data_IF_008627006755
#
_entry.id   IF_008627006755
#
_cell.length_a   1.000
_cell.length_b   1.000
_cell.length_c   1.000
_cell.angle_alpha   90.00
_cell.angle_beta   90.00
_cell.angle_gamma   90.00
#
_symmetry.space_group_name_H-M   'P 1'
#
loop_
_entity.id
_entity.type
_entity.pdbx_description
1 polymer ?
#
# COMPACT_ATOMS: atom_id res chain seq x y z
N UNK A 1 25.20 -14.26 13.05
CA UNK A 1 24.17 -14.02 14.36
C UNK A 1 25.32 -14.35 15.25
N UNK A 2 25.85 -13.96 16.54
CA UNK A 2 26.58 -14.92 17.69
C UNK A 2 25.17 -15.64 18.41
N UNK A 3 25.50 -16.27 19.53
CA UNK A 3 24.74 -16.94 20.10
C UNK A 3 23.88 -15.86 21.45
N UNK A 4 24.62 -14.64 21.73
CA UNK A 4 24.06 -13.34 22.46
C UNK A 4 23.14 -13.09 21.78
N UNK A 5 23.52 -12.58 20.43
CA UNK A 5 22.61 -11.65 20.04
C UNK A 5 20.91 -12.45 19.44
N UNK A 6 21.36 -13.84 19.22
CA UNK A 6 19.96 -14.70 19.27
C UNK A 6 19.18 -14.46 20.89
N UNK A 7 20.08 -14.41 21.85
CA UNK A 7 19.55 -14.58 23.49
C UNK A 7 18.88 -13.13 23.22
N UNK A 8 19.58 -12.38 23.20
CA UNK A 8 18.91 -10.44 23.03
C UNK A 8 17.92 -10.61 22.69
N UNK A 9 17.70 -11.01 21.36
CA UNK A 9 16.44 -10.98 20.08
C UNK A 9 15.27 -11.20 20.60
N UNK A 10 15.95 -13.16 21.07
CA UNK A 10 14.50 -13.60 22.05
C UNK A 10 13.97 -12.69 23.57
N UNK A 11 14.75 -12.36 23.98
CA UNK A 11 14.08 -11.12 25.10
C UNK A 11 14.15 -10.31 24.93
N UNK A 12 14.17 -9.60 23.72
CA UNK A 12 13.53 -8.29 23.40
C UNK A 12 12.01 -9.05 22.78
N UNK A 13 11.96 -9.79 22.17
CA UNK A 13 10.47 -10.79 21.64
C UNK A 13 9.53 -10.71 22.65
N UNK A 14 10.53 -10.95 23.75
CA UNK A 14 9.29 -11.45 25.24
C UNK A 14 9.37 -10.49 25.94
N UNK A 15 9.75 -9.37 26.02
CA UNK A 15 9.43 -7.84 26.49
C UNK A 15 8.76 -7.23 25.13
N UNK A 16 8.85 -7.20 24.55
CA UNK A 16 7.28 -6.28 23.80
C UNK A 16 6.00 -7.28 23.73
N UNK A 17 6.12 -8.86 23.79
CA UNK A 17 4.91 -9.47 23.81
C UNK A 17 4.15 -9.54 25.15
N UNK A 18 4.96 -9.49 26.10
CA UNK A 18 4.65 -8.91 27.42
C UNK A 18 4.10 -7.89 27.85
N UNK A 19 4.46 -6.68 26.85
CA UNK A 19 4.21 -5.23 27.11
C UNK A 19 2.84 -5.18 26.21
N UNK A 20 2.68 -5.71 24.92
CA UNK A 20 1.47 -5.62 24.31
C UNK A 20 0.21 -6.23 25.34
N UNK A 21 0.77 -7.28 26.12
CA UNK A 21 -0.18 -7.87 26.61
C UNK A 21 -0.85 -6.53 27.80
N UNK A 22 0.12 -6.10 28.64
CA UNK A 22 -0.28 -5.49 29.62
C UNK A 22 -0.69 -4.28 29.59
N UNK A 23 -0.65 -3.73 28.03
CA UNK A 23 -1.17 -2.49 27.75
C UNK A 23 -2.71 -2.36 27.06
N UNK A 24 -3.53 -2.44 27.80
CA UNK A 24 -5.03 -2.22 27.45
C UNK A 24 -5.53 -1.35 26.79
N UNK A 25 -6.23 -1.65 25.70
CA UNK A 25 -6.96 -0.84 24.82
C UNK A 25 -7.87 0.70 25.76
N UNK A 26 -7.79 1.84 25.22
CA UNK A 26 -8.19 2.72 26.06
C UNK A 26 -9.67 3.17 26.15
N UNK A 27 -10.60 2.87 27.07
CA UNK A 27 -12.12 2.89 26.72
C UNK A 27 -12.51 4.23 25.64
N UNK A 28 -11.68 5.54 25.98
CA UNK A 28 -11.41 6.41 25.69
C UNK A 28 -11.69 6.28 23.62
N UNK A 29 -10.97 5.25 23.17
CA UNK A 29 -10.91 4.96 21.85
C UNK A 29 -12.21 3.73 21.13
N UNK A 30 -13.14 3.19 22.08
CA UNK A 30 -13.76 2.22 22.21
C UNK A 30 -14.89 2.51 20.62
N UNK A 31 -15.16 3.75 20.71
CA UNK A 31 -15.61 4.22 19.89
C UNK A 31 -15.34 4.18 18.12
N UNK A 32 -14.35 3.53 17.86
CA UNK A 32 -13.40 3.59 17.10
C UNK A 32 -13.59 2.16 16.61
N UNK A 33 -13.99 1.40 17.00
CA UNK A 33 -13.62 -0.17 17.38
C UNK A 33 -14.85 -1.07 17.71
N UNK A 34 -15.67 -1.61 16.90
CA UNK A 34 -16.80 -2.44 17.05
C UNK A 34 -16.73 -3.78 18.58
N UNK A 35 -17.05 -3.44 19.28
CA UNK A 35 -17.26 -4.25 20.88
C UNK A 35 -17.82 -3.03 21.68
N UNK A 36 -18.36 -4.08 22.78
CA UNK A 36 -18.74 -3.42 24.23
C UNK A 36 -17.32 -3.23 24.79
N UNK A 37 -17.21 -1.81 25.86
CA UNK A 37 -16.52 -1.06 26.35
C UNK A 37 -16.00 -1.79 27.34
N UNK A 38 -15.28 -3.10 27.46
CA UNK A 38 -14.70 -3.93 28.44
C UNK A 38 -13.02 -3.40 28.09
N UNK A 39 -12.52 -3.47 28.93
CA UNK A 39 -11.27 -3.51 28.94
C UNK A 39 -10.36 -4.42 28.67
N UNK A 40 -9.93 -4.51 27.01
CA UNK A 40 -9.26 -5.87 26.63
C UNK A 40 -7.96 -5.14 26.40
N UNK A 41 -6.61 -6.33 26.64
CA UNK A 41 -5.73 -6.40 26.12
C UNK A 41 -5.24 -5.65 24.66
N UNK A 42 -4.78 -4.90 24.05
CA UNK A 42 -4.41 -4.09 22.80
C UNK A 42 -4.17 -5.17 22.14
N UNK A 43 -3.40 -6.50 22.25
CA UNK A 43 -3.10 -7.45 21.49
C UNK A 43 -4.55 -8.32 20.94
N UNK A 44 -5.10 -8.40 21.64
CA UNK A 44 -6.81 -9.10 21.23
C UNK A 44 -7.62 -7.84 20.70
N UNK A 45 -7.83 -6.85 20.72
CA UNK A 45 -8.42 -6.02 20.09
C UNK A 45 -7.55 -5.82 18.67
N UNK A 46 -6.55 -5.48 18.03
CA UNK A 46 -5.77 -5.60 17.17
C UNK A 46 -5.55 -7.11 16.57
N UNK A 47 -6.30 -8.23 17.18
CA UNK A 47 -5.74 -9.26 16.42
C UNK A 47 -7.83 -9.32 16.12
N UNK A 48 -8.55 -8.71 16.68
CA UNK A 48 -10.26 -8.66 15.95
C UNK A 48 -10.28 -7.98 15.05
N UNK A 49 -9.20 -6.50 15.04
CA UNK A 49 -9.50 -5.62 14.14
C UNK A 49 -8.96 -5.74 12.88
N UNK A 50 -7.94 -6.36 12.68
CA UNK A 50 -7.38 -7.00 11.98
C UNK A 50 -8.27 -8.10 10.98
N UNK A 51 -9.14 -9.12 11.75
CA UNK A 51 -9.88 -9.75 11.18
C UNK A 51 -11.45 -8.99 10.48
N UNK A 52 -11.48 -8.35 11.34
CA UNK A 52 -12.54 -7.22 10.50
C UNK A 52 -12.15 -6.62 9.30
N UNK A 53 -11.20 -6.04 9.60
CA UNK A 53 -10.05 -5.12 8.31
C UNK A 53 -10.13 -5.61 7.16
N UNK A 54 -9.39 -7.09 7.23
CA UNK A 54 -9.38 -8.10 6.41
C UNK A 54 -10.48 -8.53 5.29
N UNK A 55 -11.30 -8.58 6.77
CA UNK A 55 -12.92 -9.11 5.48
C UNK A 55 -13.86 -7.97 4.95
N UNK A 56 -13.08 -6.60 5.04
CA UNK A 56 -13.65 -5.65 4.67
C UNK A 56 -14.87 -5.09 5.62
N UNK A 57 -15.07 -6.20 6.46
CA UNK A 57 -15.96 -5.42 7.85
C UNK A 57 -15.88 -3.78 8.24
N UNK A 58 -14.71 -3.18 8.68
CA UNK A 58 -14.36 -2.02 9.19
C UNK A 58 -13.00 -1.67 8.04
N UNK A 59 -13.27 -0.20 8.01
CA UNK A 59 -11.96 0.82 7.22
C UNK A 59 -11.41 1.47 8.68
N UNK A 60 -11.57 1.32 10.09
CA UNK A 60 -10.78 1.85 11.03
C UNK A 60 -9.61 2.12 11.19
N UNK A 61 -9.41 0.88 11.10
CA UNK A 61 -8.13 -0.23 11.13
C UNK A 61 -6.85 0.87 9.98
N UNK A 62 -7.08 1.06 9.26
CA UNK A 62 -6.38 1.65 7.82
C UNK A 62 -6.54 3.32 8.09
N UNK A 63 -7.81 4.25 9.16
CA UNK A 63 -7.50 5.45 8.98
C UNK A 63 -6.45 5.96 9.99
N UNK A 64 -5.98 5.23 10.69
CA UNK A 64 -4.25 5.22 11.31
C UNK A 64 -3.63 5.81 10.80
N UNK A 65 -2.31 6.92 11.20
CA UNK A 65 -1.40 7.27 9.98
C UNK A 65 -0.38 6.07 10.01
N UNK A 66 0.12 6.39 9.22
CA UNK A 66 1.21 5.02 8.73
C UNK A 66 2.20 4.46 9.51
N UNK A 67 2.78 5.59 11.03
CA UNK A 67 3.65 4.84 11.75
C UNK A 67 2.59 3.99 12.71
N UNK A 68 1.37 4.51 12.82
CA UNK A 68 0.06 3.70 14.13
C UNK A 68 0.46 2.61 13.37
N UNK A 69 -0.16 2.42 11.84
CA UNK A 69 -0.23 0.93 11.40
C UNK A 69 0.63 0.24 11.50
N UNK A 70 2.11 0.86 11.22
CA UNK A 70 3.54 0.51 11.26
C UNK A 70 3.48 -0.58 12.55
N UNK A 71 3.20 0.04 13.91
CA UNK A 71 3.17 -0.02 15.18
C UNK A 71 2.66 -1.56 15.32
N UNK A 72 0.86 -1.25 14.76
CA UNK A 72 0.16 -2.49 14.84
C UNK A 72 0.33 -3.50 14.27
N UNK A 73 0.94 -3.43 13.09
CA UNK A 73 1.00 -4.45 12.16
C UNK A 73 2.50 -5.65 12.91
N UNK A 74 3.30 -4.67 13.08
CA UNK A 74 4.56 -5.13 14.45
C UNK A 74 3.96 -5.92 15.65
N UNK A 75 3.26 -5.57 16.07
CA UNK A 75 2.15 -6.16 17.11
C UNK A 75 1.52 -7.66 16.75
N UNK A 76 0.76 -7.45 15.66
CA UNK A 76 0.41 -8.27 15.19
C UNK A 76 1.23 -9.63 14.50
N UNK A 77 2.66 -9.21 13.67
CA UNK A 77 3.09 -10.09 13.33
C UNK A 77 3.93 -10.79 14.87
N UNK A 78 4.03 -9.93 15.61
CA UNK A 78 4.80 -11.03 17.01
C UNK A 78 3.64 -11.91 17.63
N UNK A 79 1.78 -11.90 17.19
CA UNK A 79 1.43 -13.25 17.60
C UNK A 79 0.96 -14.28 16.36
N UNK A 80 1.50 -14.16 15.52
CA UNK A 80 1.80 -15.24 14.20
C UNK A 80 2.08 -16.85 14.71
N UNK A 81 3.13 -16.81 16.05
CA UNK A 81 3.31 -18.56 16.65
C UNK A 81 2.29 -18.69 17.36
N UNK A 82 1.37 -17.79 17.40
CA UNK A 82 0.00 -18.11 18.54
C UNK A 82 -1.71 -18.66 17.27
N UNK A 83 -1.28 -17.58 16.18
CA UNK A 83 -2.53 -17.47 15.39
C UNK A 83 -1.52 -18.15 14.02
N UNK A 84 -2.18 -19.28 13.35
CA UNK A 84 -1.31 -19.59 12.46
C UNK A 84 -2.70 -18.98 11.12
N UNK A 85 -3.26 -18.20 11.12
CA UNK A 85 -3.96 -17.87 10.05
C UNK A 85 -3.09 -16.16 9.84
N UNK A 86 -2.28 -15.90 10.58
CA UNK A 86 -2.38 -14.38 10.75
C UNK A 86 -1.33 -13.90 10.11
N UNK A 87 -0.33 -14.34 9.55
CA UNK A 87 0.56 -14.08 8.51
C UNK A 87 0.49 -13.71 7.11
N UNK A 88 -1.16 -14.43 6.67
CA UNK A 88 -1.61 -14.39 5.57
C UNK A 88 -2.56 -13.10 5.99
N UNK A 89 -3.18 -13.09 7.34
CA UNK A 89 -3.83 -11.06 7.49
C UNK A 89 -2.92 -10.62 7.33
N UNK A 90 -1.91 -10.54 7.85
CA UNK A 90 -0.52 -9.36 7.68
C UNK A 90 -0.48 -9.02 6.18
N UNK A 91 -0.32 -9.73 5.45
CA UNK A 91 0.31 -10.03 4.58
C UNK A 91 -0.87 -8.90 3.54
N UNK A 92 -2.28 -9.19 3.81
CA UNK A 92 -3.29 -8.64 3.18
C UNK A 92 -3.94 -7.27 3.52
N UNK A 93 -3.22 -7.08 4.82
CA UNK A 93 -3.20 -5.31 5.64
C UNK A 93 -2.21 -4.31 5.59
N UNK A 94 -1.32 -5.06 5.16
CA UNK A 94 -0.25 -4.33 5.05
C UNK A 94 -0.50 -4.01 3.49
N UNK A 95 -1.07 -4.69 2.88
CA UNK A 95 -1.49 -4.13 1.13
C UNK A 95 -2.17 -3.19 1.19
N UNK A 96 -3.14 -3.41 1.83
CA UNK A 96 -4.84 -2.96 1.85
C UNK A 96 -4.60 -1.59 2.72
N UNK A 97 -3.70 -1.29 3.77
CA UNK A 97 -2.76 0.05 4.28
C UNK A 97 -2.46 0.90 3.07
N UNK A 98 -1.42 0.08 2.10
CA UNK A 98 -0.65 0.48 0.92
C UNK A 98 -1.70 1.27 0.02
N UNK A 99 -2.88 0.79 -0.48
CA UNK A 99 -3.68 1.09 -1.10
C UNK A 99 -4.67 2.07 -0.24
N UNK A 100 -4.92 1.85 1.04
CA UNK A 100 -5.45 3.35 1.28
C UNK A 100 -4.74 4.29 1.31
N UNK A 101 -3.25 4.29 1.84
CA UNK A 101 -2.60 5.45 1.58
C UNK A 101 -2.25 6.38 0.33
N UNK A 102 -2.74 5.52 -0.83
CA UNK A 102 -2.38 6.04 -2.10
C UNK A 102 -4.05 6.61 -2.48
N UNK A 103 -5.03 6.06 -2.28
CA UNK A 103 -6.01 6.77 -2.01
C UNK A 103 -6.24 8.29 -1.25
N UNK A 104 -5.72 8.20 0.07
CA UNK A 104 -5.61 9.92 1.16
C UNK A 104 -4.59 10.56 -0.36
N UNK A 105 -3.42 10.19 -0.81
CA UNK A 105 -2.56 10.94 -1.15
C UNK A 105 -3.52 11.54 -2.68
N UNK A 106 -4.15 10.46 -3.60
CA UNK A 106 -4.80 10.80 -4.24
C UNK A 106 -5.93 12.32 -4.36
N UNK A 107 -6.55 11.71 -3.41
CA UNK A 107 -7.73 12.94 -2.51
C UNK A 107 -7.03 13.98 -2.40
N UNK A 108 -5.97 14.09 -1.61
CA UNK A 108 -5.27 15.39 -1.53
C UNK A 108 -4.64 15.73 -2.35
N UNK A 109 -3.93 15.40 -3.60
CA UNK A 109 -3.48 16.11 -5.28
C UNK A 109 -4.66 16.43 -5.56
N UNK A 110 -5.95 15.48 -6.28
CA UNK A 110 -7.51 16.23 -6.54
C UNK A 110 -7.70 17.70 -5.93
N UNK A 111 -7.94 17.99 -4.50
CA UNK A 111 -7.75 18.51 -3.86
C UNK A 111 -7.41 19.82 -4.42
N UNK A 112 -5.90 20.03 -4.40
CA UNK A 112 -4.66 20.96 -4.18
C UNK A 112 -4.32 21.21 -6.00
N UNK A 113 -4.60 20.38 -6.72
CA UNK A 113 -4.27 20.64 -8.07
C UNK A 113 -4.98 20.10 -9.29
N UNK A 114 -6.60 19.69 -8.88
CA UNK A 114 -7.52 19.49 -9.85
C UNK A 114 -7.72 18.20 -10.21
N UNK A 115 -8.75 17.81 -11.42
CA UNK A 115 -8.89 15.95 -11.88
C UNK A 115 -7.67 16.09 -12.72
N UNK A 116 -7.27 17.58 -13.67
CA UNK A 116 -6.69 16.61 -15.25
C UNK A 116 -5.19 16.50 -14.71
N UNK A 117 -4.99 17.38 -13.60
CA UNK A 117 -3.44 17.00 -13.24
C UNK A 117 -3.29 15.76 -12.56
N UNK A 118 -4.06 15.31 -11.78
CA UNK A 118 -4.26 14.42 -11.02
C UNK A 118 -4.45 13.14 -12.06
N UNK A 119 -5.13 13.25 -12.90
CA UNK A 119 -5.31 12.10 -13.93
C UNK A 119 -3.90 12.11 -15.23
N UNK A 120 -3.43 12.87 -15.10
CA UNK A 120 -1.94 12.69 -15.67
C UNK A 120 -1.13 12.01 -14.89
N UNK A 121 -0.67 12.44 -13.72
CA UNK A 121 0.22 11.65 -12.83
C UNK A 121 0.13 10.35 -12.66
N UNK A 122 -1.42 9.74 -12.39
CA UNK A 122 -1.79 8.49 -12.08
C UNK A 122 -1.42 7.74 -13.64
N UNK A 123 -1.49 8.10 -14.84
CA UNK A 123 -1.43 7.78 -16.18
C UNK A 123 0.08 7.52 -16.33
N UNK A 124 0.59 8.35 -15.95
CA UNK A 124 2.59 8.55 -16.17
C UNK A 124 2.88 7.10 -15.28
N UNK A 125 2.18 6.92 -13.79
CA UNK A 125 2.27 5.56 -13.04
C UNK A 125 2.64 4.51 -13.79
N UNK A 126 1.03 4.74 -15.03
CA UNK A 126 0.64 3.07 -15.15
C UNK A 126 1.42 3.09 -16.51
N UNK A 127 2.23 3.62 -16.94
CA UNK A 127 2.97 3.80 -18.75
C UNK A 127 4.68 4.07 -18.70
N UNK A 128 5.00 4.30 -17.05
CA UNK A 128 6.63 4.31 -17.07
C UNK A 128 7.30 3.01 -17.27
N UNK A 129 8.23 2.91 -18.11
CA UNK A 129 8.50 1.54 -18.27
C UNK A 129 9.97 1.42 -17.33
N UNK A 130 10.46 0.51 -16.46
CA UNK A 130 11.65 0.35 -15.37
C UNK A 130 12.65 -0.18 -16.54
N UNK A 131 12.56 -0.89 -17.36
CA UNK A 131 13.43 -1.59 -18.65
C UNK A 131 14.69 0.22 -19.43
N UNK A 132 13.70 0.92 -19.79
CA UNK A 132 14.05 2.36 -20.30
C UNK A 132 15.90 2.74 -19.00
N UNK A 133 15.73 2.40 -18.03
CA UNK A 133 16.57 3.11 -17.07
C UNK A 133 17.50 2.20 -16.50
N UNK A 134 17.49 1.06 -16.86
CA UNK A 134 18.08 -0.25 -16.37
C UNK A 134 19.22 -0.59 -16.60
N UNK A 135 19.67 0.15 -17.73
CA UNK A 135 21.63 0.08 -18.52
C UNK A 135 22.26 1.02 -17.49
N UNK A 136 22.02 2.01 -16.38
CA UNK A 136 22.63 2.90 -15.59
C UNK A 136 22.56 2.86 -14.76
N UNK A 137 22.04 2.34 -13.24
CA UNK A 137 21.19 2.62 -12.10
C UNK A 137 21.55 1.43 -11.21
N UNK A 138 20.98 0.07 -11.52
CA UNK A 138 20.96 -0.59 -10.51
C UNK A 138 22.07 -1.81 -9.93
N UNK A 139 23.20 -1.10 -9.94
CA UNK A 139 24.17 -2.04 -9.05
C UNK A 139 24.96 -1.41 -8.05
N UNK A 140 24.55 0.44 -7.57
CA UNK A 140 25.72 1.23 -6.53
C UNK A 140 24.51 1.79 -5.71
N UNK A 141 23.89 1.46 -5.33
CA UNK A 141 22.25 1.53 -4.57
C UNK A 141 22.43 1.59 -3.34
N UNK A 142 23.25 1.12 -2.54
CA UNK A 142 23.20 1.29 -1.05
C UNK A 142 23.26 2.12 -0.25
N UNK A 143 24.67 3.13 -0.98
CA UNK A 143 24.85 4.26 -0.08
C UNK A 143 24.46 6.05 -0.14
N UNK A 144 23.59 5.41 -0.60
CA UNK A 144 22.65 7.20 -1.23
C UNK A 144 21.65 7.75 -0.84
N UNK A 145 20.92 6.78 0.32
CA UNK A 145 19.50 7.39 0.99
C UNK A 145 19.75 8.69 2.09
N UNK A 146 21.27 8.59 2.25
CA UNK A 146 21.22 9.71 2.85
C UNK A 146 21.62 11.08 2.74
N UNK A 147 21.51 11.29 1.77
CA UNK A 147 21.29 12.57 0.87
C UNK A 147 19.43 13.35 0.76
N UNK A 148 19.76 14.25 1.64
CA UNK A 148 18.21 14.93 1.64
C UNK A 148 18.70 14.87 -0.19
N UNK A 149 17.68 14.64 -1.21
CA UNK A 149 17.46 15.19 -2.48
C UNK A 149 16.47 16.26 -2.34
N UNK A 150 16.75 17.57 -2.62
CA UNK A 150 15.99 18.85 -2.44
C UNK A 150 14.53 18.46 -3.15
N UNK A 151 13.34 18.72 -2.91
CA UNK A 151 12.66 18.58 -3.02
C UNK A 151 12.61 18.88 -4.95
N UNK A 152 12.31 18.16 -5.40
CA UNK A 152 12.21 17.49 -6.93
C UNK A 152 10.92 18.28 -7.51
N UNK A 153 10.92 19.21 -7.73
CA UNK A 153 9.49 19.93 -8.29
C UNK A 153 9.25 18.95 -9.59
N UNK A 154 8.16 18.09 -9.35
CA UNK A 154 7.60 17.48 -10.68
C UNK A 154 8.02 18.03 -11.85
N UNK A 155 9.22 17.21 -12.81
CA UNK A 155 9.86 17.89 -13.72
C UNK A 155 8.89 17.35 -14.67
N UNK A 156 8.35 18.30 -15.36
CA UNK A 156 6.65 18.46 -16.42
C UNK A 156 7.67 17.91 -18.02
N UNK A 157 8.92 17.60 -17.82
CA UNK A 157 9.46 16.73 -18.74
C UNK A 157 9.30 15.64 -19.32
N UNK A 158 8.11 14.98 -18.56
CA UNK A 158 7.21 13.72 -18.72
C UNK A 158 6.34 13.99 -19.18
N UNK A 159 5.67 15.24 -19.03
CA UNK A 159 4.44 15.46 -20.17
C UNK A 159 4.29 15.75 -21.55
N UNK A 160 5.87 15.87 -21.84
CA UNK A 160 6.02 16.13 -23.73
C UNK A 160 6.48 14.23 -23.93
N UNK A 161 6.63 13.42 -22.93
CA UNK A 161 6.64 11.93 -23.43
C UNK A 161 5.12 11.60 -23.79
N UNK A 162 4.55 11.76 -22.77
CA UNK A 162 2.96 11.49 -22.15
C UNK A 162 1.94 12.05 -23.50
N UNK A 163 2.41 13.19 -24.06
CA UNK A 163 1.16 13.36 -25.16
C UNK A 163 1.99 12.95 -26.31
N UNK A 164 3.47 12.71 -26.57
CA UNK A 164 3.79 11.86 -27.74
C UNK A 164 3.40 10.69 -27.54
N UNK A 165 2.59 9.87 -26.03
CA UNK A 165 2.49 8.44 -26.17
C UNK A 165 1.25 8.44 -26.59
N UNK A 166 0.28 9.49 -25.89
CA UNK A 166 -1.13 9.73 -26.07
C UNK A 166 -1.72 10.54 -27.43
N UNK A 167 -0.69 10.69 -28.34
CA UNK A 167 -1.18 11.42 -29.20
C UNK A 167 -0.65 10.94 -30.38
N UNK A 168 0.52 10.40 -30.10
CA UNK A 168 1.62 10.13 -31.27
C UNK A 168 1.23 8.78 -32.07
N UNK A 169 1.42 8.11 -33.83
CA UNK A 169 1.08 7.25 -34.10
C UNK A 169 2.22 6.36 -34.02
N UNK A 170 2.11 5.65 -32.33
CA UNK A 170 2.98 4.65 -32.30
C UNK A 170 1.83 3.19 -31.41
N UNK A 171 1.47 2.76 -32.53
CA UNK A 171 0.93 0.91 -31.99
C UNK A 171 1.99 -0.14 -31.36
N UNK A 172 2.99 0.16 -31.42
CA UNK A 172 4.15 -0.72 -30.66
C UNK A 172 4.19 -0.41 -29.21
N UNK A 173 4.15 1.50 -29.13
CA UNK A 173 4.98 1.83 -27.62
C UNK A 173 4.00 1.42 -26.45
N UNK A 174 2.96 1.16 -25.99
CA UNK A 174 2.34 0.70 -25.19
C UNK A 174 1.95 -0.90 -25.39
N UNK A 175 3.22 -1.35 -25.07
CA UNK A 175 2.81 -2.59 -24.11
C UNK A 175 2.79 -1.96 -22.69
N UNK A 176 1.32 -2.62 -22.27
CA UNK A 176 1.10 -2.57 -21.08
C UNK A 176 1.48 -3.21 -19.96
N UNK A 177 2.44 -2.53 -19.56
CA UNK A 177 2.89 -3.68 -18.15
C UNK A 177 2.27 -4.48 -17.48
N UNK A 178 2.69 -5.51 -17.33
CA UNK A 178 1.93 -6.41 -15.86
C UNK A 178 1.73 -6.24 -14.46
N UNK A 179 2.91 -5.60 -13.99
CA UNK A 179 3.01 -5.43 -12.63
C UNK A 179 3.94 -3.75 -12.38
N UNK A 180 3.42 -3.45 -11.37
CA UNK A 180 3.94 -2.05 -10.71
C UNK A 180 4.96 -2.47 -9.80
N UNK A 181 5.84 -1.64 -9.36
CA UNK A 181 6.68 -1.78 -8.27
C UNK A 181 6.88 -0.60 -7.37
N UNK A 182 6.91 -0.97 -5.96
CA UNK A 182 6.36 -0.16 -4.84
C UNK A 182 7.36 1.10 -5.23
N UNK A 183 9.01 0.70 -5.32
CA UNK A 183 9.63 1.82 -5.74
C UNK A 183 9.15 2.41 -6.63
N UNK A 184 8.95 2.06 -7.94
CA UNK A 184 8.27 3.28 -8.70
C UNK A 184 6.85 4.44 -8.52
N UNK A 185 6.72 3.93 -7.39
CA UNK A 185 5.29 4.91 -6.67
C UNK A 185 6.30 5.82 -5.60
N UNK A 186 7.47 5.53 -5.32
CA UNK A 186 7.83 6.32 -4.61
C UNK A 186 8.94 7.67 -5.40
N UNK A 187 8.71 7.41 -6.89
CA UNK A 187 9.25 8.11 -8.11
C UNK A 187 7.99 9.44 -8.78
N UNK A 188 6.79 9.20 -7.28
CA UNK A 188 5.26 9.85 -7.71
C UNK A 188 4.93 10.30 -6.56
N UNK A 189 4.16 11.19 -6.47
CA UNK A 189 3.11 12.12 -5.22
C UNK A 189 2.12 11.02 -4.12
N UNK A 190 2.13 9.91 -4.98
CA UNK A 190 1.19 9.00 -4.61
C UNK A 190 2.06 8.30 -3.33
N UNK A 191 3.17 8.44 -2.95
CA UNK A 191 4.28 7.82 -1.81
C UNK A 191 5.29 8.18 -1.94
N UNK A 192 5.30 8.89 -0.91
CA UNK A 192 6.45 10.11 -0.18
C UNK A 192 7.63 9.22 0.04
N UNK A 193 8.99 9.33 0.42
CA UNK A 193 10.13 8.58 0.28
C UNK A 193 10.21 7.62 2.04
N UNK A 194 9.59 9.29 2.46
CA UNK A 194 9.83 8.61 4.17
C UNK A 194 8.59 7.65 4.53
N UNK A 195 7.40 7.58 3.48
CA UNK A 195 6.42 6.70 4.17
C UNK A 195 7.03 5.41 3.46
N UNK A 196 7.54 5.46 2.57
CA UNK A 196 8.21 4.02 1.68
C UNK A 196 9.38 3.71 2.99
N UNK A 197 10.28 4.55 3.44
CA UNK A 197 10.97 3.91 4.58
C UNK A 197 10.29 3.27 5.88
N UNK A 198 9.42 3.69 6.15
CA UNK A 198 8.54 3.40 7.74
C UNK A 198 8.18 2.23 7.05
N UNK A 199 7.31 2.19 6.09
CA UNK A 199 6.71 0.50 5.33
C UNK A 199 7.80 -0.50 5.17
N UNK A 200 8.87 -0.03 4.64
CA UNK A 200 10.12 -1.07 5.09
C UNK A 200 10.21 -1.70 6.44
N UNK A 201 10.21 -0.80 6.78
CA UNK A 201 10.21 -1.49 8.86
C UNK A 201 9.52 -2.64 9.00
N UNK A 202 8.51 -2.93 7.81
CA UNK A 202 7.74 -4.38 7.96
C UNK A 202 8.47 -5.63 7.60
N UNK A 203 9.71 -5.54 6.66
CA UNK A 203 10.58 -6.22 6.48
C UNK A 203 10.01 -7.17 5.15
N UNK A 204 9.52 -8.49 5.67
CA UNK A 204 9.58 -9.57 4.25
C UNK A 204 7.99 -9.38 4.26
N UNK A 205 7.42 -8.52 4.96
CA UNK A 205 5.67 -8.34 5.18
C UNK A 205 5.12 -7.24 4.17
N UNK A 206 6.54 -6.71 4.04
CA UNK A 206 6.05 -5.36 3.06
C UNK A 206 6.99 -5.87 1.32
N UNK A 207 8.25 -6.23 1.68
CA UNK A 207 8.65 -6.92 0.23
C UNK A 207 7.95 -7.85 -0.24
N UNK A 208 7.04 -8.69 0.45
CA UNK A 208 6.04 -9.43 0.25
C UNK A 208 5.03 -8.85 -1.22
N UNK A 209 4.94 -7.85 -1.17
CA UNK A 209 3.77 -6.62 -2.24
C UNK A 209 4.55 -6.81 -3.49
N UNK A 210 5.68 -6.49 -3.40
CA UNK A 210 6.81 -6.23 -4.94
C UNK A 210 6.78 -7.79 -5.86
N UNK A 211 7.11 -8.97 -4.54
CA UNK A 211 7.13 -10.43 -5.33
C UNK A 211 5.49 -10.73 -5.44
N UNK A 212 4.92 -10.51 -5.14
CA UNK A 212 3.33 -11.41 -5.50
C UNK A 212 2.46 -10.39 -5.29
N UNK A 213 1.83 -9.70 -5.00
CA UNK A 213 1.03 -8.68 -5.13
C UNK A 213 0.99 -7.52 -5.83
N UNK A 214 2.10 -7.36 -7.41
CA UNK A 214 2.36 -6.26 -7.96
C UNK A 214 1.45 -5.77 -8.68
N UNK A 215 0.79 -7.42 -9.35
CA UNK A 215 -0.26 -7.40 -10.53
C UNK A 215 -2.06 -6.34 -10.11
N UNK A 216 -1.70 -7.51 -8.54
CA UNK A 216 -2.82 -6.45 -7.69
C UNK A 216 -3.38 -4.72 -7.61
N UNK A 217 -1.71 -4.44 -7.30
CA UNK A 217 -1.56 -2.78 -7.09
C UNK A 217 -1.59 -2.18 -8.55
N UNK A 218 -1.24 -2.64 -9.78
CA UNK A 218 -1.75 -2.32 -10.78
C UNK A 218 -2.54 -2.00 -11.27
N UNK A 219 -4.07 -3.23 -11.08
CA UNK A 219 -4.96 -3.02 -11.23
C UNK A 219 -5.60 -2.08 -10.41
N UNK A 220 -5.62 -1.72 -8.92
CA UNK A 220 -5.85 -0.88 -8.20
C UNK A 220 -5.78 0.85 -8.52
N UNK A 221 -4.33 0.73 -9.05
CA UNK A 221 -4.06 2.08 -9.48
C UNK A 221 -4.82 2.46 -11.04
N UNK A 222 -4.83 1.38 -11.86
CA UNK A 222 -5.71 1.47 -13.23
C UNK A 222 -6.79 2.07 -13.34
N UNK A 223 -7.45 1.42 -11.98
CA UNK A 223 -9.47 1.22 -11.62
C UNK A 223 -9.30 2.68 -10.64
N UNK A 224 -8.62 2.98 -10.22
CA UNK A 224 -7.87 4.41 -9.42
C UNK A 224 -8.10 5.85 -10.80
N UNK A 225 -7.01 5.36 -11.74
CA UNK A 225 -7.32 6.35 -12.45
C UNK A 225 -8.55 6.45 -13.60
N UNK A 226 -9.14 5.43 -13.54
CA UNK A 226 -10.23 5.39 -14.70
C UNK A 226 -11.78 6.15 -13.96
N UNK A 227 -11.78 5.34 -12.93
CA UNK A 227 -13.43 5.73 -12.47
C UNK A 227 -13.57 7.13 -11.84
N UNK A 228 -14.23 7.99 -12.34
CA UNK A 228 -14.89 9.41 -12.13
C UNK A 228 -15.29 9.61 -10.55
N UNK A 229 -15.43 8.77 -9.86
CA UNK A 229 -15.91 9.03 -8.56
C UNK A 229 -15.44 10.01 -7.50
N UNK A 230 -16.66 11.01 -6.97
CA UNK A 230 -16.61 11.82 -6.40
C UNK A 230 -17.00 11.14 -4.99
N UNK A 231 -15.76 11.32 -4.54
CA UNK A 231 -16.08 10.40 -3.43
C UNK A 231 -16.03 11.52 -1.94
N UNK A 232 -17.11 11.60 -1.09
CA UNK A 232 -16.64 12.73 -0.13
C UNK A 232 -15.53 12.59 0.52
N UNK A 233 -14.80 11.29 0.92
CA UNK A 233 -13.73 10.95 2.01
C UNK A 233 -12.82 9.75 1.33
N UNK A 234 -11.68 9.65 1.43
CA UNK A 234 -10.51 8.72 1.29
C UNK A 234 -11.04 7.50 1.72
N UNK A 235 -12.02 7.12 2.98
CA UNK A 235 -12.29 6.32 3.84
C UNK A 235 -13.84 6.10 3.04
N UNK A 236 -14.41 6.48 2.51
CA UNK A 236 -15.45 6.12 1.97
C UNK A 236 -14.61 5.63 0.50
N UNK A 237 -14.51 6.36 -0.42
CA UNK A 237 -13.80 5.65 -1.84
C UNK A 237 -12.90 4.35 -1.61
N UNK A 238 -12.40 3.80 -0.65
CA UNK A 238 -11.98 2.74 -0.35
C UNK A 238 -12.98 1.54 0.36
N UNK A 239 -14.22 2.39 1.40
CA UNK A 239 -15.07 1.30 1.11
C UNK A 239 -15.63 0.78 -0.11
N UNK A 240 -15.88 1.85 -0.91
CA UNK A 240 -16.55 1.48 -2.37
C UNK A 240 -15.62 0.30 -3.06
N UNK A 241 -14.29 0.74 -3.05
CA UNK A 241 -13.07 0.23 -3.96
C UNK A 241 -13.54 -1.65 -3.78
N UNK A 242 -13.29 -1.61 -2.37
CA UNK A 242 -13.61 -2.73 -1.26
C UNK A 242 -14.88 -3.51 -1.77
N UNK A 243 -15.72 -3.09 -1.27
CA UNK A 243 -17.17 -3.44 -2.08
C UNK A 243 -17.76 -3.71 -3.13
N UNK A 244 -16.52 -3.39 -4.59
CA UNK A 244 -16.99 -3.70 -5.76
C UNK A 244 -16.52 -5.26 -6.10
N UNK A 245 -17.70 -5.96 -6.35
CA UNK A 245 -17.43 -7.41 -6.83
C UNK A 245 -16.31 -8.04 -7.63
N UNK A 246 -16.04 -6.64 -8.88
CA UNK A 246 -14.61 -7.14 -9.74
C UNK A 246 -13.15 -7.05 -8.40
N UNK A 247 -13.09 -6.02 -8.11
CA UNK A 247 -11.76 -5.88 -6.90
C UNK A 247 -11.64 -6.37 -5.32
N UNK A 248 -13.41 -7.07 -5.14
CA UNK A 248 -12.80 -7.75 -3.96
C UNK A 248 -12.51 -8.72 -3.44
N UNK A 249 -11.95 -9.53 -4.91
CA UNK A 249 -11.01 -10.55 -4.90
C UNK A 249 -9.57 -10.27 -4.58
N UNK A 250 -9.11 -9.13 -4.75
CA UNK A 250 -7.90 -8.51 -5.03
C UNK A 250 -7.32 -7.82 -3.63
N UNK A 251 -8.57 -7.44 -3.25
CA UNK A 251 -8.44 -7.14 -1.99
C UNK A 251 -8.29 -8.35 -0.70
N UNK A 252 -8.46 -8.99 -0.69
CA UNK A 252 -8.66 -10.53 0.39
C UNK A 252 -7.60 -11.27 -0.22
N UNK A 253 -7.26 -11.51 -1.54
CA UNK A 253 -5.99 -12.17 -2.10
C UNK A 253 -5.28 -11.72 -3.22
N UNK A 254 -4.44 -10.60 -3.01
CA UNK A 254 -3.73 -10.22 -3.95
C UNK A 254 -2.80 -10.82 -4.67
N UNK A 255 -2.46 -12.27 -3.97
CA UNK A 255 -1.64 -12.39 -5.12
C UNK A 255 -1.81 -13.69 -6.33
N UNK A 256 -3.53 -13.64 -5.74
CA UNK A 256 -4.20 -14.34 -6.43
C UNK A 256 -4.68 -13.66 -7.92
N UNK A 257 -4.01 -12.30 -8.17
CA UNK A 257 -4.37 -11.80 -9.03
C UNK A 257 -3.19 -11.70 -10.46
N UNK A 258 -4.25 -12.30 -11.20
CA UNK A 258 -3.11 -12.56 -12.65
C UNK A 258 -2.88 -11.29 -13.53
N UNK A 259 -1.87 -12.13 -14.31
CA UNK A 259 -1.68 -10.82 -15.18
C UNK A 259 -2.60 -11.05 -16.27
N UNK A 260 -3.48 -11.78 -16.64
CA UNK A 260 -4.37 -11.80 -17.69
C UNK A 260 -5.34 -11.30 -16.88
N UNK A 261 -6.04 -10.95 -16.28
CA UNK A 261 -6.70 -10.12 -15.30
C UNK A 261 -6.59 -8.63 -15.47
N UNK A 262 -5.04 -8.36 -15.17
CA UNK A 262 -4.85 -6.69 -15.73
C UNK A 262 -5.03 -6.31 -17.27
N UNK A 263 -4.36 -7.36 -17.76
CA UNK A 263 -5.05 -7.10 -19.22
C UNK A 263 -6.53 -7.11 -19.38
N UNK A 264 -7.16 -7.73 -19.17
CA UNK A 264 -8.54 -7.94 -18.53
C UNK A 264 -8.73 -6.43 -18.86
N UNK A 265 -8.57 -6.07 -17.13
CA UNK A 265 -9.09 -5.24 -17.16
C UNK A 265 -9.01 -3.52 -17.55
N UNK A 266 -7.52 -3.50 -18.14
CA UNK A 266 -7.10 -2.42 -19.15
C UNK A 266 -7.44 -2.32 -20.09
N UNK A 267 -8.65 -3.41 -20.69
CA UNK A 267 -9.44 -3.66 -22.07
C UNK A 267 -10.75 -3.89 -21.69
N UNK A 268 -11.38 -3.90 -20.89
CA UNK A 268 -12.74 -4.31 -20.70
C UNK A 268 -13.85 -3.15 -20.10
N UNK A 269 -13.51 -1.89 -19.82
CA UNK A 269 -14.16 -1.46 -19.22
C UNK A 269 -14.43 -0.19 -20.67
N UNK A 270 -14.90 -0.06 -21.12
CA UNK A 270 -15.52 1.12 -22.19
C UNK A 270 -15.87 2.24 -21.72
N UNK A 271 -15.49 3.21 -22.23
CA UNK A 271 -15.82 4.36 -21.65
C UNK A 271 -17.12 4.78 -21.06
#
# INVERSE_FOLDING_TARGET
>A
MSENDKLFLRALKWACADLSRSVYFPSSLSDSFAGPSIRRPLDEVLSQSADAATKARSVYFFQYPIEGSVIMTVILDRQKDVQRSLPSVIEALVFQRLLYHIIEQYHQRLAAHGRMLTHLMMTQVLVQDPQQRSASSLQRGLGRLQRPRSISLFSFRGLSSLTRTLFGDHPKAMQPKVAVSVEILAETPLISTDTLLLLRKLGANFDWIDNQANNALRVFLHHLSRYRIEYSSPADHFKKHVALKKLSKMFRDPADVSPRTVTAAATRIKP
#
